data_IF_146175355076
#
_entry.id   IF_146175355076
#
_cell.length_a   1.000
_cell.length_b   1.000
_cell.length_c   1.000
_cell.angle_alpha   90.00
_cell.angle_beta   90.00
_cell.angle_gamma   90.00
#
_symmetry.space_group_name_H-M   'P 1'
#
loop_
_entity.id
_entity.type
_entity.pdbx_description
1 polymer ?
#
# COMPACT_ATOMS: atom_id res chain seq x y z
N UNK A 1 9.30 -38.63 -1.71
CA UNK A 1 7.77 -39.04 -1.72
C UNK A 1 7.35 -37.94 -2.36
N UNK A 2 6.43 -38.16 -3.51
CA UNK A 2 6.14 -37.48 -4.63
C UNK A 2 4.44 -36.85 -3.99
N UNK A 3 4.35 -36.10 -4.12
CA UNK A 3 2.74 -35.54 -4.07
C UNK A 3 1.90 -35.37 -2.81
N UNK A 4 1.61 -33.72 -2.62
CA UNK A 4 0.87 -33.12 -2.06
C UNK A 4 1.01 -31.96 -2.08
N UNK A 5 0.45 -30.60 -2.18
CA UNK A 5 -0.86 -30.47 -2.98
C UNK A 5 -0.93 -29.05 -3.43
N UNK A 6 -1.00 -28.90 -4.74
CA UNK A 6 -1.07 -28.22 -5.53
C UNK A 6 -2.74 -26.80 -5.38
N UNK A 7 -3.07 -26.18 -4.57
CA UNK A 7 -3.96 -25.33 -4.44
C UNK A 7 -3.90 -23.78 -4.97
N UNK A 8 -4.20 -23.75 -6.11
CA UNK A 8 -4.80 -22.72 -6.68
C UNK A 8 -5.99 -22.41 -7.00
N UNK A 9 -6.41 -21.31 -6.63
CA UNK A 9 -7.78 -21.20 -7.44
C UNK A 9 -7.90 -19.52 -6.87
N UNK A 10 -7.43 -19.07 -8.58
CA UNK A 10 -7.93 -18.17 -9.34
C UNK A 10 -9.55 -17.84 -8.70
N UNK A 11 -9.29 -16.10 -9.16
CA UNK A 11 -10.45 -14.96 -9.29
C UNK A 11 -10.79 -15.16 -10.64
N UNK A 12 -11.08 -15.86 -11.63
CA UNK A 12 -11.76 -15.02 -12.89
C UNK A 12 -12.49 -14.69 -13.17
N UNK A 13 -12.55 -13.50 -13.04
CA UNK A 13 -13.58 -12.29 -13.88
C UNK A 13 -13.98 -12.55 -15.27
N UNK A 14 -15.24 -13.12 -15.26
CA UNK A 14 -15.88 -13.02 -16.50
C UNK A 14 -17.08 -11.95 -16.80
N UNK A 15 -16.25 -11.06 -17.79
CA UNK A 15 -17.03 -10.03 -18.33
C UNK A 15 -17.50 -10.17 -19.82
N UNK A 16 -18.63 -10.76 -20.33
CA UNK A 16 -19.10 -10.74 -21.14
C UNK A 16 -19.72 -9.37 -21.96
N UNK A 17 -18.60 -9.46 -22.53
CA UNK A 17 -19.38 -8.27 -23.90
C UNK A 17 -20.22 -8.45 -24.82
N UNK A 18 -21.59 -7.78 -24.51
CA UNK A 18 -22.43 -7.70 -25.94
C UNK A 18 -22.82 -6.35 -26.12
N UNK A 19 -22.16 -6.16 -27.30
CA UNK A 19 -22.15 -4.88 -27.98
C UNK A 19 -23.38 -5.57 -29.07
N UNK A 20 -23.89 -3.95 -29.31
CA UNK A 20 -24.95 -3.87 -30.47
C UNK A 20 -24.82 -2.82 -30.59
N UNK A 21 -23.97 -2.50 -31.67
CA UNK A 21 -24.44 -1.10 -32.98
C UNK A 21 -25.44 -1.05 -33.25
N UNK A 22 -26.24 -0.01 -33.69
CA UNK A 22 -26.05 0.61 -35.39
C UNK A 22 -25.56 1.66 -35.76
N UNK A 23 -25.10 2.01 -37.28
CA UNK A 23 -24.62 2.64 -38.13
C UNK A 23 -25.66 3.41 -38.51
N UNK A 24 -24.98 5.20 -38.65
CA UNK A 24 -24.65 6.11 -39.77
C UNK A 24 -24.38 7.17 -39.50
N UNK A 25 -23.86 7.41 -40.67
CA UNK A 25 -23.60 8.68 -41.59
C UNK A 25 -23.12 9.71 -41.06
N UNK A 26 -22.62 10.82 -41.47
CA UNK A 26 -22.12 11.56 -42.96
C UNK A 26 -21.38 12.21 -42.74
N UNK A 27 -20.64 12.59 -44.28
CA UNK A 27 -19.82 13.63 -44.39
C UNK A 27 -18.69 14.63 -44.27
N UNK A 28 -17.64 14.89 -44.32
CA UNK A 28 -17.03 16.29 -44.33
C UNK A 28 -15.31 16.55 -43.73
N UNK A 29 -15.00 16.66 -45.16
CA UNK A 29 -13.35 17.74 -45.25
C UNK A 29 -13.46 18.56 -44.73
N UNK A 30 -12.17 18.58 -44.19
CA UNK A 30 -11.02 19.54 -44.61
C UNK A 30 -9.70 19.40 -43.73
N UNK A 31 -8.69 19.78 -44.60
CA UNK A 31 -6.67 19.89 -43.99
C UNK A 31 -6.84 20.90 -43.66
N UNK A 32 -5.83 20.99 -42.73
CA UNK A 32 -4.99 22.25 -42.33
C UNK A 32 -3.72 21.64 -41.64
N UNK A 33 -2.76 22.10 -41.69
CA UNK A 33 -1.35 21.88 -41.03
C UNK A 33 -0.84 22.82 -39.47
N UNK A 34 -0.32 22.96 -39.08
CA UNK A 34 0.45 23.36 -38.40
C UNK A 34 -0.04 24.62 -37.47
N UNK A 35 0.32 23.82 -35.87
CA UNK A 35 1.34 25.02 -35.13
C UNK A 35 1.97 24.01 -34.36
N UNK A 36 3.22 23.87 -34.15
CA UNK A 36 3.53 23.21 -32.63
C UNK A 36 4.51 23.85 -31.28
N UNK A 37 3.51 24.53 -30.22
CA UNK A 37 3.32 24.91 -29.38
C UNK A 37 3.87 24.00 -28.09
N UNK A 38 4.68 24.42 -27.30
CA UNK A 38 4.98 23.65 -25.94
C UNK A 38 4.05 24.42 -25.41
N UNK A 39 2.71 23.01 -24.86
CA UNK A 39 1.64 24.21 -23.76
C UNK A 39 2.95 23.00 -22.61
N UNK A 40 3.55 24.28 -21.78
CA UNK A 40 3.68 23.46 -20.09
C UNK A 40 2.10 22.98 -19.33
N UNK A 41 2.39 22.25 -19.05
CA UNK A 41 0.98 21.58 -18.37
C UNK A 41 0.26 22.72 -17.39
N UNK A 42 -1.09 23.20 -17.74
CA UNK A 42 -1.67 24.29 -16.56
C UNK A 42 -2.45 23.06 -15.63
N UNK A 43 -1.57 23.33 -14.20
CA UNK A 43 -1.86 22.76 -13.29
C UNK A 43 -3.20 23.60 -12.45
N UNK A 44 -4.22 23.34 -13.39
CA UNK A 44 -5.37 23.55 -13.35
C UNK A 44 -6.83 22.06 -13.53
N UNK A 45 -7.29 21.72 -12.49
CA UNK A 45 -8.37 20.66 -12.53
C UNK A 45 -8.03 19.18 -13.10
N UNK A 46 -7.32 18.01 -13.01
CA UNK A 46 -7.26 16.84 -13.42
C UNK A 46 -7.26 16.32 -11.87
N UNK A 47 -8.85 15.92 -11.54
CA UNK A 47 -8.97 14.77 -11.04
C UNK A 47 -8.37 13.40 -10.91
N UNK A 48 -7.15 13.49 -11.80
CA UNK A 48 -5.97 12.06 -12.43
C UNK A 48 -5.13 11.76 -10.87
N UNK A 49 -5.53 10.95 -10.44
CA UNK A 49 -4.58 10.17 -9.74
C UNK A 49 -3.47 9.85 -10.48
N UNK A 50 -2.12 10.30 -10.19
CA UNK A 50 -1.20 9.74 -11.28
C UNK A 50 0.02 8.71 -10.28
N UNK A 51 0.61 7.54 -10.59
CA UNK A 51 1.26 7.15 -10.04
C UNK A 51 2.58 6.64 -10.88
N UNK A 52 3.56 5.78 -9.88
CA UNK A 52 4.66 5.45 -10.49
C UNK A 52 5.10 4.44 -9.61
N UNK A 53 6.19 3.16 -10.65
CA UNK A 53 6.61 2.18 -9.83
C UNK A 53 7.77 2.30 -9.64
N UNK A 54 8.49 3.27 -9.30
CA UNK A 54 10.29 4.15 -9.37
C UNK A 54 10.78 2.83 -9.73
N UNK A 55 10.35 2.64 -11.20
CA UNK A 55 11.77 2.09 -12.21
C UNK A 55 12.75 2.80 -12.49
N UNK A 56 12.80 4.10 -12.70
CA UNK A 56 13.74 5.17 -12.81
C UNK A 56 14.20 5.69 -12.08
N UNK A 57 15.81 5.60 -12.03
CA UNK A 57 16.89 6.46 -11.21
C UNK A 57 15.89 8.30 -10.55
N UNK A 58 15.60 8.88 -11.56
CA UNK A 58 14.94 9.78 -11.69
C UNK A 58 13.44 10.15 -10.64
N UNK A 59 12.84 9.12 -10.36
CA UNK A 59 11.38 8.76 -9.38
C UNK A 59 12.02 8.06 -8.43
N UNK A 60 13.58 7.31 -8.35
CA UNK A 60 13.91 6.96 -6.99
C UNK A 60 14.38 7.92 -6.25
N UNK A 61 15.25 9.19 -6.96
CA UNK A 61 16.01 10.05 -6.27
C UNK A 61 15.04 11.44 -5.78
N UNK A 62 13.85 11.65 -6.52
CA UNK A 62 13.16 12.28 -5.85
C UNK A 62 11.70 11.98 -4.96
N UNK A 63 11.85 10.37 -4.69
CA UNK A 63 11.63 9.87 -3.57
C UNK A 63 12.64 9.73 -2.36
N UNK A 64 13.57 9.34 -2.62
CA UNK A 64 14.79 9.34 -1.70
C UNK A 64 14.61 11.09 -0.49
N UNK A 65 14.54 11.69 -1.76
CA UNK A 65 15.44 13.36 -1.18
C UNK A 65 14.01 13.79 -0.50
N UNK A 66 12.47 13.50 -1.26
CA UNK A 66 11.65 13.59 0.01
C UNK A 66 11.45 13.19 0.76
N UNK A 67 11.91 12.20 1.46
CA UNK A 67 11.80 11.38 2.52
C UNK A 67 12.77 12.17 3.78
N UNK A 68 14.11 12.05 2.96
CA UNK A 68 15.06 12.58 4.00
C UNK A 68 14.81 13.83 4.25
N UNK A 69 14.52 14.96 2.67
CA UNK A 69 13.71 16.25 3.43
C UNK A 69 12.35 16.26 4.80
N UNK A 70 11.81 15.33 5.13
CA UNK A 70 11.03 15.06 5.81
C UNK A 70 11.50 14.77 7.24
N UNK A 71 12.89 14.17 6.97
CA UNK A 71 13.20 13.90 8.36
C UNK A 71 12.89 12.23 8.69
N UNK A 72 13.36 11.44 7.64
CA UNK A 72 13.17 10.36 8.01
C UNK A 72 14.48 10.20 8.14
N UNK A 73 15.12 8.43 9.09
CA UNK A 73 16.12 8.70 9.05
C UNK A 73 17.08 7.69 8.11
N UNK A 74 18.18 8.15 7.66
CA UNK A 74 18.92 7.95 6.17
C UNK A 74 19.02 6.30 6.21
N UNK A 75 19.64 5.80 7.25
CA UNK A 75 19.53 4.67 6.86
C UNK A 75 18.68 3.66 7.08
N UNK A 76 17.36 4.30 7.35
CA UNK A 76 15.90 3.10 6.90
C UNK A 76 15.89 3.69 5.62
N UNK A 77 15.74 4.99 4.84
CA UNK A 77 15.27 5.30 3.39
C UNK A 77 16.49 4.51 2.29
N UNK A 78 18.11 4.61 3.08
CA UNK A 78 18.91 3.65 2.00
C UNK A 78 18.29 2.36 2.37
N UNK A 79 17.72 1.37 3.37
CA UNK A 79 17.54 0.49 3.11
C UNK A 79 16.27 0.08 2.19
N UNK A 80 15.42 0.84 2.71
CA UNK A 80 14.21 0.86 1.21
C UNK A 80 14.92 1.02 0.04
N UNK A 81 15.36 2.19 -0.52
CA UNK A 81 15.94 1.79 -1.87
C UNK A 81 16.81 0.43 -2.23
N UNK A 82 17.08 0.11 -1.35
CA UNK A 82 18.09 -0.97 -1.94
C UNK A 82 16.90 -2.01 -1.56
N UNK A 83 15.85 -2.17 -1.13
CA UNK A 83 14.78 -3.22 -0.90
C UNK A 83 14.04 -2.75 -2.82
N UNK A 84 13.98 -1.70 -2.62
CA UNK A 84 13.41 -1.26 -4.06
C UNK A 84 13.91 -1.77 -5.36
N UNK A 85 15.17 -1.27 -5.49
CA UNK A 85 16.36 -1.92 -6.54
C UNK A 85 16.13 -3.24 -6.77
N UNK A 86 16.26 -4.12 -5.58
CA UNK A 86 15.88 -5.58 -5.62
C UNK A 86 15.02 -6.05 -6.25
N UNK A 87 13.84 -5.40 -5.76
CA UNK A 87 12.50 -5.83 -6.58
C UNK A 87 12.30 -5.34 -7.95
N UNK A 88 12.92 -4.36 -8.34
CA UNK A 88 13.34 -3.64 -9.72
C UNK A 88 13.95 -4.85 -10.55
N UNK A 89 15.21 -5.03 -9.91
CA UNK A 89 15.86 -6.48 -10.57
C UNK A 89 15.69 -7.59 -10.58
N UNK A 90 14.24 -8.11 -9.61
CA UNK A 90 13.81 -9.01 -9.91
C UNK A 90 12.65 -9.28 -10.43
N UNK A 91 12.09 -8.23 -11.10
CA UNK A 91 10.69 -7.94 -11.72
C UNK A 91 10.66 -7.82 -13.11
N UNK A 92 9.74 -8.24 -14.00
CA UNK A 92 9.31 -7.30 -15.39
C UNK A 92 9.42 -5.70 -15.35
N UNK A 93 10.24 -4.96 -15.46
CA UNK A 93 10.63 -3.85 -15.41
C UNK A 93 9.62 -2.98 -16.91
N UNK A 94 9.36 -3.75 -17.80
CA UNK A 94 8.09 -3.44 -18.62
C UNK A 94 7.00 -3.38 -18.33
N UNK A 95 6.68 -3.95 -17.43
CA UNK A 95 4.79 -3.40 -16.66
C UNK A 95 5.01 -2.48 -15.76
N UNK A 96 6.39 -1.69 -15.45
CA UNK A 96 6.64 -1.00 -13.92
C UNK A 96 6.53 0.69 -14.50
N UNK A 97 6.13 1.10 -14.63
CA UNK A 97 5.58 2.81 -14.92
C UNK A 97 6.83 3.40 -14.36
N UNK A 98 8.21 3.84 -15.39
CA UNK A 98 9.04 4.65 -14.26
C UNK A 98 9.14 5.87 -14.63
N UNK A 99 8.14 6.76 -14.83
CA UNK A 99 8.14 7.91 -14.79
C UNK A 99 6.34 7.95 -14.20
N UNK A 100 5.91 9.31 -13.52
CA UNK A 100 4.41 9.40 -13.44
C UNK A 100 2.97 9.24 -14.62
N UNK A 101 2.57 8.39 -14.55
CA UNK A 101 1.30 7.96 -15.57
C UNK A 101 -0.05 7.70 -14.90
N UNK A 102 -1.00 8.08 -15.25
CA UNK A 102 -2.24 7.97 -15.10
C UNK A 102 -2.33 6.70 -14.26
N UNK A 103 -2.95 7.01 -13.47
CA UNK A 103 -3.69 5.32 -12.24
C UNK A 103 -4.54 5.04 -13.07
N UNK A 104 -4.77 3.93 -13.11
CA UNK A 104 -5.95 2.86 -13.48
C UNK A 104 -6.12 1.64 -12.55
N UNK A 105 -7.22 1.30 -12.29
CA UNK A 105 -7.55 -0.42 -11.45
C UNK A 105 -7.14 -1.23 -12.12
N UNK A 106 -7.36 -1.38 -13.52
CA UNK A 106 -6.91 -2.23 -14.49
C UNK A 106 -5.85 -2.43 -14.76
N UNK A 107 -4.54 -1.93 -14.32
CA UNK A 107 -2.77 -2.37 -13.99
C UNK A 107 -2.94 -3.47 -13.55
N UNK A 108 -2.12 -4.34 -13.97
CA UNK A 108 -1.89 -5.96 -13.43
C UNK A 108 -0.19 -5.79 -13.71
N UNK A 109 0.43 -6.28 -12.80
CA UNK A 109 2.02 -7.11 -13.19
C UNK A 109 1.99 -8.14 -13.04
N UNK A 110 1.12 -8.93 -13.35
CA UNK A 110 1.81 -10.64 -13.20
C UNK A 110 2.86 -11.26 -14.01
N UNK A 111 3.49 -10.52 -14.74
CA UNK A 111 4.83 -10.91 -15.31
C UNK A 111 5.80 -10.68 -14.26
N UNK A 112 5.70 -9.28 -13.89
CA UNK A 112 6.42 -8.74 -12.67
C UNK A 112 6.53 -9.79 -11.47
N UNK A 113 4.94 -10.40 -10.72
CA UNK A 113 4.98 -10.88 -9.90
C UNK A 113 5.66 -12.26 -10.27
N UNK A 114 5.46 -12.79 -10.94
CA UNK A 114 5.46 -14.58 -11.32
C UNK A 114 7.05 -14.63 -11.70
N UNK A 115 7.87 -13.18 -12.26
CA UNK A 115 9.37 -13.08 -12.49
C UNK A 115 9.79 -12.92 -11.34
N UNK A 116 9.39 -12.54 -10.16
CA UNK A 116 9.89 -11.88 -8.71
C UNK A 116 10.08 -13.62 -8.43
N UNK A 117 8.96 -13.79 -8.24
CA UNK A 117 8.48 -15.56 -7.41
C UNK A 117 9.35 -16.40 -7.85
N UNK A 118 9.71 -16.49 -9.67
CA UNK A 118 10.98 -17.67 -10.19
C UNK A 118 11.85 -17.01 -9.69
N UNK A 119 12.64 -16.10 -9.34
CA UNK A 119 13.84 -15.51 -9.40
C UNK A 119 14.32 -15.41 -7.18
N UNK A 120 12.98 -15.59 -6.60
CA UNK A 120 12.90 -15.82 -5.37
C UNK A 120 12.03 -17.10 -4.45
N UNK A 121 12.20 -18.07 -4.71
CA UNK A 121 12.06 -19.21 -4.61
C UNK A 121 11.50 -19.68 -2.99
N UNK A 122 12.91 -19.09 -2.51
CA UNK A 122 12.45 -18.95 -0.60
C UNK A 122 12.15 -17.83 -0.13
N UNK A 123 11.98 -17.30 -0.84
CA UNK A 123 11.43 -15.64 0.03
C UNK A 123 10.08 -14.81 -0.80
N UNK A 124 9.16 -14.71 -0.01
CA UNK A 124 8.28 -14.44 -0.14
C UNK A 124 7.59 -12.57 -0.82
N UNK A 125 9.02 -12.15 0.14
CA UNK A 125 9.04 -10.59 -0.68
C UNK A 125 8.55 -9.53 0.44
N UNK A 126 8.96 -8.36 0.39
CA UNK A 126 8.14 -7.36 1.56
C UNK A 126 7.14 -6.83 1.09
N UNK A 127 6.01 -6.39 2.36
CA UNK A 127 4.82 -5.94 1.76
C UNK A 127 4.60 -4.63 2.59
N UNK A 128 3.30 -4.01 2.64
CA UNK A 128 2.74 -2.81 3.12
C UNK A 128 3.40 -2.78 4.68
N UNK A 129 3.42 -3.64 5.08
CA UNK A 129 3.74 -3.69 7.05
C UNK A 129 4.98 -3.27 6.94
N UNK A 130 5.72 -4.14 6.78
CA UNK A 130 7.11 -4.07 6.87
C UNK A 130 8.32 -3.04 6.24
N UNK A 131 7.33 -2.61 4.82
CA UNK A 131 8.24 -1.46 4.68
C UNK A 131 7.61 0.00 5.15
N UNK A 132 6.14 -0.06 5.31
CA UNK A 132 5.90 0.95 6.01
C UNK A 132 6.43 1.27 7.66
N UNK A 133 6.71 -0.05 8.13
CA UNK A 133 7.49 -0.25 9.29
C UNK A 133 8.60 0.57 9.85
N UNK A 134 9.85 -0.65 8.54
CA UNK A 134 11.05 0.02 8.27
C UNK A 134 11.62 1.33 8.20
N UNK A 135 10.42 1.85 7.44
CA UNK A 135 10.57 3.36 7.22
C UNK A 135 10.56 4.60 8.14
N UNK A 136 9.37 4.12 9.00
CA UNK A 136 8.98 5.03 10.34
C UNK A 136 9.38 4.36 11.66
N UNK A 137 10.54 3.13 11.84
CA UNK A 137 10.63 2.69 13.19
C UNK A 137 11.37 3.86 14.19
N UNK A 138 11.81 4.54 13.16
CA UNK A 138 13.29 5.54 14.03
C UNK A 138 12.36 7.04 13.96
N UNK A 139 11.08 6.78 13.79
CA UNK A 139 10.20 8.41 13.79
C UNK A 139 8.65 8.08 14.36
N UNK A 140 8.52 6.66 15.62
CA UNK A 140 7.82 5.79 15.98
C UNK A 140 7.94 5.24 17.14
N UNK A 141 7.19 5.54 18.63
CA UNK A 141 7.81 5.01 19.78
C UNK A 141 6.76 3.99 19.65
N UNK A 142 7.01 2.84 20.20
CA UNK A 142 6.10 1.64 20.80
C UNK A 142 6.72 1.01 22.00
N UNK A 143 5.89 1.53 22.92
CA UNK A 143 6.28 1.36 24.49
C UNK A 143 5.79 0.13 25.24
N UNK A 144 4.73 -0.65 25.38
CA UNK A 144 4.19 -1.64 25.38
C UNK A 144 4.00 -3.16 25.12
N UNK A 145 4.85 -3.75 24.56
CA UNK A 145 5.34 -4.75 24.25
C UNK A 145 3.83 -6.15 24.58
N UNK A 146 3.66 -6.24 23.38
CA UNK A 146 2.62 -7.31 22.83
C UNK A 146 2.94 -8.53 22.31
N UNK A 147 2.59 -9.86 23.01
CA UNK A 147 2.56 -11.20 22.19
C UNK A 147 1.85 -11.01 20.80
N UNK A 148 1.86 -11.53 20.01
CA UNK A 148 0.48 -11.67 18.80
C UNK A 148 0.90 -12.98 18.38
N UNK A 149 -0.51 -13.68 18.90
CA UNK A 149 -0.82 -14.84 18.88
C UNK A 149 -1.58 -15.44 17.60
N UNK A 150 -2.19 -14.63 16.93
CA UNK A 150 -2.90 -14.55 15.83
C UNK A 150 -1.69 -15.22 14.65
N UNK A 151 -2.71 -15.47 13.64
CA UNK A 151 -2.11 -16.30 11.87
C UNK A 151 -2.07 -14.59 11.46
N UNK A 152 -2.60 -13.38 11.89
CA UNK A 152 -2.56 -12.33 11.08
C UNK A 152 -1.32 -11.69 10.37
N UNK A 153 -0.19 -12.10 11.60
CA UNK A 153 1.03 -11.82 11.40
C UNK A 153 2.15 -12.78 10.62
N UNK A 154 1.78 -14.47 10.79
CA UNK A 154 2.47 -15.38 10.40
C UNK A 154 3.23 -14.98 9.00
N UNK A 155 2.93 -14.54 7.76
CA UNK A 155 3.87 -14.21 6.49
C UNK A 155 4.66 -13.12 6.86
N UNK A 156 4.42 -12.40 7.58
CA UNK A 156 5.53 -11.00 8.09
C UNK A 156 6.59 -11.23 8.80
N UNK A 157 5.94 -12.11 9.49
CA UNK A 157 7.16 -13.19 10.42
C UNK A 157 8.33 -13.63 10.17
N UNK A 158 7.54 -14.20 8.94
CA UNK A 158 8.71 -15.27 8.23
C UNK A 158 9.37 -14.62 7.40
N UNK A 159 8.69 -13.35 6.65
CA UNK A 159 9.42 -12.96 5.36
C UNK A 159 10.51 -12.08 6.73
N UNK A 160 10.40 -11.38 7.58
CA UNK A 160 11.08 -10.36 8.41
C UNK A 160 12.69 -11.61 8.75
N UNK A 161 11.92 -12.81 9.21
CA UNK A 161 12.72 -13.82 9.15
C UNK A 161 14.08 -14.48 8.25
N UNK A 162 13.43 -14.75 7.28
CA UNK A 162 14.14 -14.81 6.20
C UNK A 162 15.02 -14.29 5.83
N UNK A 163 15.19 -13.05 5.64
CA UNK A 163 16.00 -11.76 5.32
C UNK A 163 17.19 -10.93 6.38
N UNK A 164 16.19 -11.46 7.62
CA UNK A 164 17.02 -10.45 8.95
C UNK A 164 16.85 -9.14 9.05
N UNK A 165 15.44 -8.76 8.22
CA UNK A 165 15.17 -7.27 7.90
C UNK A 165 14.76 -6.53 8.93
N UNK A 166 14.76 -7.21 9.99
CA UNK A 166 14.39 -6.08 11.64
C UNK A 166 15.33 -6.92 12.66
N UNK A 167 16.19 -6.12 13.57
CA UNK A 167 16.73 -6.76 14.67
C UNK A 167 15.56 -7.43 15.61
N UNK A 168 15.58 -8.24 16.89
CA UNK A 168 14.57 -8.74 17.51
C UNK A 168 14.29 -7.72 18.76
N UNK A 169 14.75 -6.65 18.69
CA UNK A 169 13.93 -5.36 19.28
C UNK A 169 12.91 -4.62 18.02
N UNK A 170 13.15 -4.53 17.38
CA UNK A 170 12.66 -4.05 16.04
C UNK A 170 10.95 -4.71 15.53
N UNK A 171 11.07 -6.02 15.47
CA UNK A 171 10.47 -7.24 15.35
C UNK A 171 9.29 -7.32 16.58
N UNK A 172 10.20 -6.83 17.95
CA UNK A 172 9.05 -6.86 18.85
C UNK A 172 8.05 -5.80 18.99
N UNK A 173 8.68 -4.37 18.17
CA UNK A 173 7.70 -3.12 17.86
C UNK A 173 7.14 -3.33 16.93
N UNK A 174 7.56 -4.28 15.34
CA UNK A 174 6.71 -4.81 14.78
C UNK A 174 5.39 -5.16 15.45
N UNK A 175 5.72 -6.19 16.10
CA UNK A 175 4.77 -7.63 16.38
C UNK A 175 3.21 -6.39 17.09
N UNK A 176 4.15 -5.31 18.12
CA UNK A 176 3.23 -4.80 19.30
C UNK A 176 2.59 -4.07 18.22
N UNK A 177 3.19 -2.96 17.03
CA UNK A 177 2.12 -2.18 16.24
C UNK A 177 1.23 -2.77 15.49
N UNK A 178 0.85 -4.09 14.89
CA UNK A 178 0.16 -4.56 13.70
C UNK A 178 -0.45 -5.63 14.58
N UNK A 179 -0.16 -6.08 15.88
CA UNK A 179 -1.02 -6.90 16.42
C UNK A 179 -2.55 -6.88 16.05
N UNK A 180 -3.42 -7.69 15.51
CA UNK A 180 -4.90 -7.22 15.88
C UNK A 180 -5.32 -6.83 17.51
N UNK A 181 -6.18 -6.47 16.81
CA UNK A 181 -7.25 -5.86 18.15
C UNK A 181 -8.36 -7.16 18.52
N UNK A 182 -8.76 -7.60 19.47
CA UNK A 182 -9.46 -8.38 20.08
C UNK A 182 -11.14 -7.53 20.29
N UNK A 183 -12.28 -7.93 19.60
CA UNK A 183 -13.09 -7.33 19.37
C UNK A 183 -14.27 -8.26 20.16
N UNK A 184 -14.26 -7.95 21.45
CA UNK A 184 -14.67 -8.89 22.44
C UNK A 184 -16.54 -8.40 22.66
N UNK A 185 -16.51 -7.11 22.40
CA UNK A 185 -18.04 -6.33 22.35
C UNK A 185 -18.61 -5.88 20.87
N UNK A 186 -19.48 -6.89 20.64
CA UNK A 186 -19.88 -6.00 18.86
C UNK A 186 -20.47 -4.94 18.65
N UNK A 187 -20.86 -4.40 19.91
CA UNK A 187 -21.68 -2.90 20.27
C UNK A 187 -20.64 -2.09 20.17
N UNK A 188 -19.13 -2.54 20.51
CA UNK A 188 -18.20 -1.55 20.53
C UNK A 188 -18.28 -0.81 19.53
N UNK A 189 -17.81 1.31 19.70
CA UNK A 189 -17.26 1.51 18.50
C UNK A 189 -15.99 0.93 18.05
N UNK A 190 -15.42 1.51 16.67
CA UNK A 190 -14.36 0.51 16.24
C UNK A 190 -13.41 1.47 16.21
N UNK A 191 -13.79 2.80 16.16
CA UNK A 191 -12.65 4.26 16.31
C UNK A 191 -12.30 4.28 18.10
N UNK A 192 -13.32 4.41 18.36
CA UNK A 192 -12.90 4.08 19.99
C UNK A 192 -11.64 2.92 20.44
N UNK A 193 -12.31 1.87 19.88
CA UNK A 193 -11.06 0.73 20.18
C UNK A 193 -9.78 0.79 19.33
N UNK A 194 -9.62 1.30 18.34
CA UNK A 194 -8.41 1.74 17.87
C UNK A 194 -7.06 3.00 18.63
N UNK A 195 -8.21 3.92 18.89
CA UNK A 195 -7.64 5.04 19.49
C UNK A 195 -7.21 4.49 20.70
N UNK A 196 -7.57 3.71 21.79
CA UNK A 196 -7.39 2.88 23.08
C UNK A 196 -6.25 1.85 22.92
N UNK A 197 -6.29 1.34 21.82
CA UNK A 197 -5.18 0.31 21.41
C UNK A 197 -3.98 0.94 21.58
N UNK A 198 -3.75 2.52 20.33
CA UNK A 198 -2.83 2.73 20.14
C UNK A 198 -1.94 3.45 21.39
N UNK A 199 -3.41 4.12 22.64
CA UNK A 199 -3.02 4.25 23.49
C UNK A 199 -1.92 3.10 25.04
N UNK A 200 -2.76 1.87 24.94
CA UNK A 200 -2.36 1.09 25.33
C UNK A 200 -1.68 0.13 24.96
N UNK A 201 -0.96 0.65 23.94
CA UNK A 201 0.34 0.07 23.23
C UNK A 201 1.50 1.23 23.46
N UNK A 202 1.37 2.40 23.90
CA UNK A 202 2.17 3.38 24.10
C UNK A 202 2.61 3.82 22.69
N UNK A 203 1.93 3.91 21.61
CA UNK A 203 2.28 3.92 20.15
C UNK A 203 1.88 5.62 19.99
N UNK A 204 3.33 6.23 19.86
CA UNK A 204 3.84 7.86 19.22
C UNK A 204 4.32 8.03 18.09
N UNK A 205 3.73 9.26 17.28
CA UNK A 205 4.43 9.60 15.93
C UNK A 205 4.75 10.26 16.37
N UNK A 206 6.02 10.84 16.06
CA UNK A 206 7.51 11.44 16.58
C UNK A 206 8.01 12.48 14.92
N UNK A 207 7.42 11.72 13.99
CA UNK A 207 7.22 12.87 12.54
C UNK A 207 6.09 13.15 12.03
N UNK A 208 6.48 14.66 11.76
CA UNK A 208 4.69 15.59 11.77
C UNK A 208 4.57 15.90 10.11
N UNK A 209 5.95 15.47 9.46
CA UNK A 209 5.46 15.68 7.64
C UNK A 209 5.27 14.44 7.08
N UNK A 210 6.08 13.18 7.21
CA UNK A 210 5.60 11.19 7.32
C UNK A 210 4.34 11.29 7.92
N UNK A 211 3.02 10.98 7.38
CA UNK A 211 2.04 10.35 8.12
C UNK A 211 2.01 8.79 7.56
N UNK A 212 1.86 7.63 8.84
CA UNK A 212 1.27 6.16 8.71
C UNK A 212 -0.35 6.22 7.93
N UNK A 213 -0.61 5.90 7.12
CA UNK A 213 -1.78 5.86 6.78
C UNK A 213 -1.99 4.32 7.29
N UNK A 214 -3.12 3.61 7.49
CA UNK A 214 -3.05 2.56 8.05
C UNK A 214 -4.96 2.70 7.35
N UNK A 215 -5.16 1.28 7.02
CA UNK A 215 -6.62 0.42 6.95
C UNK A 215 -6.98 -0.33 7.38
N UNK A 216 -7.94 -0.01 8.38
CA UNK A 216 -8.08 -1.42 9.59
C UNK A 216 -9.26 -2.11 8.71
N UNK A 217 -9.30 -3.52 8.71
CA UNK A 217 -10.03 -4.80 8.31
C UNK A 217 -11.12 -5.16 9.54
N UNK A 218 -12.02 -6.04 9.51
CA UNK A 218 -12.46 -6.89 10.70
C UNK A 218 -12.45 -8.19 9.94
N UNK A 219 -12.39 -8.76 10.64
CA UNK A 219 -12.96 -10.58 10.74
C UNK A 219 -13.61 -11.30 11.77
N UNK A 220 -14.13 -12.26 11.09
CA UNK A 220 -14.55 -12.78 12.52
C UNK A 220 -14.83 -14.71 12.12
N UNK A 221 -13.27 -15.51 12.00
CA UNK A 221 -13.23 -16.68 11.99
C UNK A 221 -13.08 -17.36 13.41
N UNK A 222 -12.90 -18.57 12.43
CA UNK A 222 -12.56 -19.55 13.75
C UNK A 222 -11.37 -19.95 14.08
N UNK A 223 -10.33 -18.75 13.69
CA UNK A 223 -9.07 -19.39 13.66
C UNK A 223 -8.59 -18.12 14.68
N UNK A 224 -8.81 -16.61 14.27
CA UNK A 224 -8.54 -15.38 15.00
C UNK A 224 -9.58 -14.96 15.73
N UNK A 225 -11.13 -15.51 15.71
CA UNK A 225 -12.26 -15.06 16.14
C UNK A 225 -12.41 -13.57 15.41
N UNK A 226 -12.93 -12.59 16.49
CA UNK A 226 -13.68 -11.35 15.81
C UNK A 226 -13.11 -10.45 16.15
N UNK A 227 -11.59 -9.62 15.16
CA UNK A 227 -10.79 -8.77 15.25
C UNK A 227 -10.73 -7.86 14.61
N UNK A 228 -10.28 -6.96 14.93
CA UNK A 228 -9.66 -5.69 13.66
C UNK A 228 -8.56 -5.78 13.53
N UNK A 229 -7.68 -5.82 12.59
CA UNK A 229 -6.55 -5.61 12.10
C UNK A 229 -6.20 -4.36 11.08
N UNK A 230 -5.48 -3.98 10.82
CA UNK A 230 -4.58 -3.56 9.77
C UNK A 230 -3.83 -4.49 8.12
N UNK A 231 -4.82 -3.68 7.59
CA UNK A 231 -5.04 -4.83 6.49
C UNK A 231 -4.09 -4.36 5.04
N UNK A 232 -4.22 -2.33 5.46
CA UNK A 232 -3.02 -1.80 4.60
C UNK A 232 -2.44 -1.15 5.06
N UNK A 233 -1.38 -0.54 4.80
CA UNK A 233 -0.68 0.40 4.90
C UNK A 233 0.19 1.34 4.44
N UNK A 234 0.73 2.47 4.56
CA UNK A 234 1.64 3.13 4.05
C UNK A 234 1.96 4.38 4.48
N UNK A 235 2.78 5.62 3.55
CA UNK A 235 3.52 6.40 4.06
C UNK A 235 2.67 7.91 2.99
N UNK A 236 2.17 8.80 3.61
CA UNK A 236 1.34 9.96 3.16
C UNK A 236 2.68 10.94 3.33
N UNK A 237 2.36 11.83 2.65
CA UNK A 237 3.15 12.83 2.45
C UNK A 237 2.75 14.28 1.92
N UNK A 238 2.85 15.41 2.14
CA UNK A 238 2.99 16.42 0.82
C UNK A 238 4.09 17.12 0.70
N UNK A 239 4.24 17.66 -1.05
CA UNK A 239 5.04 17.95 -1.19
C UNK A 239 4.40 19.18 -2.44
N UNK A 240 4.68 20.25 -1.95
CA UNK A 240 4.16 21.40 -3.23
C UNK A 240 2.69 21.28 -3.35
N UNK A 241 2.01 21.47 -2.33
CA UNK A 241 0.73 21.11 -2.53
C UNK A 241 0.06 20.07 -2.90
N UNK A 242 0.86 19.21 -3.61
CA UNK A 242 0.56 17.52 -3.85
C UNK A 242 0.56 16.71 -2.79
N UNK A 243 0.10 15.84 -2.92
CA UNK A 243 0.09 14.76 -1.43
C UNK A 243 0.33 13.34 -2.36
N UNK A 244 1.29 13.05 -1.95
CA UNK A 244 1.35 11.28 -1.98
C UNK A 244 1.61 9.75 -1.08
N UNK A 245 1.38 9.17 -1.71
CA UNK A 245 1.38 8.01 -1.05
C UNK A 245 2.21 7.03 -1.09
N UNK A 246 3.10 6.03 -1.16
CA UNK A 246 4.12 5.53 -0.82
C UNK A 246 3.33 4.02 -0.45
N UNK A 247 3.21 3.17 -1.14
CA UNK A 247 2.42 1.64 -0.82
C UNK A 247 3.06 0.75 -1.81
N UNK A 248 2.99 -0.99 -0.88
CA UNK A 248 3.15 -2.00 -1.37
C UNK A 248 2.12 -2.74 -1.30
N UNK A 249 1.46 -3.07 -2.05
CA UNK A 249 -0.15 -3.75 -2.62
C UNK A 249 0.35 -5.32 -1.45
N UNK A 250 1.35 -6.15 -2.12
CA UNK A 250 0.98 -7.08 -1.09
C UNK A 250 2.70 -7.67 -1.60
N UNK A 251 4.03 -8.90 -1.45
CA UNK A 251 4.73 -9.38 -1.08
C UNK A 251 5.00 -9.25 -2.70
N UNK A 252 4.53 -9.59 -3.91
CA UNK A 252 5.11 -9.65 -4.60
C UNK A 252 4.72 -8.46 -6.17
N UNK A 253 3.63 -7.99 -5.46
CA UNK A 253 3.45 -6.58 -6.55
C UNK A 253 4.65 -5.67 -6.23
N UNK A 254 4.65 -4.56 -7.24
CA UNK A 254 5.41 -3.15 -6.93
C UNK A 254 5.22 -2.34 -6.18
N UNK A 255 6.45 -1.71 -6.17
CA UNK A 255 6.49 -0.18 -5.32
C UNK A 255 5.48 0.55 -6.02
N UNK A 256 4.56 1.44 -5.48
CA UNK A 256 3.82 2.14 -6.03
C UNK A 256 4.16 3.56 -5.66
N UNK A 257 4.06 4.92 -5.99
CA UNK A 257 4.24 6.17 -5.48
C UNK A 257 3.36 6.54 -5.98
N UNK A 258 1.93 7.15 -5.37
CA UNK A 258 0.71 8.00 -6.34
C UNK A 258 0.81 9.29 -5.44
N UNK A 259 0.27 9.86 -6.63
CA UNK A 259 0.52 11.27 -6.43
C UNK A 259 -1.33 12.09 -6.23
N UNK A 260 -1.76 12.69 -5.33
CA UNK A 260 -3.08 13.49 -5.12
C UNK A 260 -3.36 14.53 -4.87
N UNK A 261 -4.66 15.14 -5.37
CA UNK A 261 -4.44 16.77 -5.61
C UNK A 261 -4.97 17.26 -3.87
N UNK A 262 -5.23 16.14 -3.27
CA UNK A 262 -6.07 16.15 -1.72
C UNK A 262 -5.77 15.08 -1.02
N UNK A 263 -5.63 15.32 0.75
CA UNK A 263 -5.59 14.07 1.25
C UNK A 263 -6.95 13.05 1.66
N UNK A 264 -8.23 13.81 0.82
CA UNK A 264 -9.61 13.06 1.08
C UNK A 264 -9.43 12.14 -0.43
N UNK A 265 -8.75 12.51 -1.78
CA UNK A 265 -8.57 11.75 -2.66
C UNK A 265 -7.62 9.80 -1.92
N UNK A 266 -6.81 10.36 -1.29
CA UNK A 266 -6.09 9.14 -0.85
C UNK A 266 -7.40 8.45 0.38
N UNK A 267 -7.86 9.08 1.04
CA UNK A 267 -9.04 8.00 1.65
C UNK A 267 -9.95 7.75 0.59
N UNK A 268 -10.68 8.66 -0.15
CA UNK A 268 -11.28 7.58 -1.06
C UNK A 268 -10.48 6.62 -2.13
N UNK A 269 -9.49 6.65 -2.57
CA UNK A 269 -8.73 5.84 -3.09
C UNK A 269 -8.60 4.85 -2.16
N UNK A 270 -8.36 4.50 -1.07
CA UNK A 270 -8.11 3.28 0.00
C UNK A 270 -9.71 2.63 0.13
N UNK A 271 -10.59 3.47 0.45
CA UNK A 271 -12.00 3.25 0.67
C UNK A 271 -12.57 2.33 -1.02
N UNK A 272 -12.44 3.08 -1.61
CA UNK A 272 -12.82 2.39 -2.70
C UNK A 272 -12.38 0.85 -3.43
N UNK A 273 -10.72 0.52 -2.87
CA UNK A 273 -9.78 -0.53 -2.59
C UNK A 273 -10.24 -1.66 -1.40
N UNK A 274 -10.88 -1.14 -0.52
CA UNK A 274 -10.60 -1.97 0.86
C UNK A 274 -11.55 -2.31 1.57
N UNK A 275 -12.57 -1.33 1.29
CA UNK A 275 -13.64 -1.54 1.92
C UNK A 275 -14.93 -2.22 0.99
N UNK A 276 -14.32 -3.57 1.01
CA UNK A 276 -15.44 -4.54 0.68
C UNK A 276 -15.78 -5.35 1.46
N UNK A 277 -17.03 -6.13 1.21
CA UNK A 277 -17.73 -6.99 2.19
C UNK A 277 -16.95 -8.46 2.49
N UNK A 278 -16.21 -8.41 3.92
CA UNK A 278 -15.65 -9.41 4.15
C UNK A 278 -16.14 -10.72 4.90
N UNK A 279 -17.77 -10.62 4.92
CA UNK A 279 -18.41 -11.56 5.26
C UNK A 279 -19.79 -11.11 6.36
N UNK A 280 -20.54 -12.35 6.93
CA UNK A 280 -21.40 -11.91 8.01
C UNK A 280 -20.79 -11.42 9.15
N UNK A 281 -21.78 -10.16 9.73
CA UNK A 281 -20.68 -9.36 10.63
C UNK A 281 -19.18 -8.55 10.95
N UNK A 282 -19.16 -8.07 9.05
CA UNK A 282 -18.21 -7.53 9.13
C UNK A 282 -18.54 -5.47 8.74
N UNK A 283 -17.51 -4.75 9.23
CA UNK A 283 -17.99 -3.35 9.18
C UNK A 283 -17.37 -2.99 8.20
N UNK A 284 -17.66 -1.81 7.77
CA UNK A 284 -16.86 -0.67 6.57
C UNK A 284 -14.94 -0.44 7.40
N UNK A 285 -14.37 -0.63 6.58
CA UNK A 285 -12.80 -0.55 6.57
C UNK A 285 -12.92 1.14 7.14
N UNK A 286 -12.05 0.72 7.80
CA UNK A 286 -11.90 2.18 8.91
C UNK A 286 -10.18 2.82 8.43
N UNK A 287 -9.64 4.00 7.82
CA UNK A 287 -8.60 4.62 7.91
C UNK A 287 -7.90 5.54 9.11
N UNK A 288 -6.93 5.39 9.42
CA UNK A 288 -6.44 6.31 10.58
C UNK A 288 -5.26 7.06 9.76
N UNK A 289 -4.58 8.18 9.63
CA UNK A 289 -3.54 8.73 10.07
C UNK A 289 -3.05 8.97 10.74
N UNK A 290 -1.81 8.41 11.01
CA UNK A 290 -0.85 7.96 12.41
C UNK A 290 -1.76 7.12 13.67
N UNK A 291 -2.22 7.93 14.55
CA UNK A 291 -3.41 7.81 15.82
C UNK A 291 -4.23 8.34 15.49
N UNK A 292 -4.79 8.75 14.77
CA UNK A 292 -6.29 9.78 14.61
C UNK A 292 -7.02 8.73 13.35
N UNK A 293 -8.18 8.66 13.69
CA UNK A 293 -9.39 7.82 12.69
C UNK A 293 -9.77 9.21 12.25
N UNK A 294 -9.23 8.89 10.89
CA UNK A 294 -9.86 9.90 9.70
C UNK A 294 -11.52 10.08 9.43
N UNK A 295 -12.30 11.61 9.47
CA UNK A 295 -13.47 11.33 9.72
C UNK A 295 -13.81 12.40 8.02
N UNK A 296 -14.79 12.31 7.55
CA UNK A 296 -14.99 13.40 6.61
C UNK A 296 -15.53 14.76 6.86
#
# INVERSE_FOLDING_TARGET
MKNILKILLTLTMALLFVSCAPKTNDHGNEASQVDKQNETPNDKDDDTIMYTNLSSDETKDELKNALLDKGLNEGDVDSFMSNLDTYNENADTSELASSFTKYSDDVAYNNSMDKFTEKNPDFLGINCRITTFSLMKNSMDVNKELEDKSSVLDFDKKAISDKSLLSEDEMKKFITYYAPINVKDEKANYEDLITKEFSERGIKFNNDKVKVVSVYLNSKDEIDGNILFIGHTGLMYENQGKFYFLEKLSFQEPYQLLKFNSKKEIYDYLMKKYNQDMGEGTHEAIVTENDKVFTY
#
